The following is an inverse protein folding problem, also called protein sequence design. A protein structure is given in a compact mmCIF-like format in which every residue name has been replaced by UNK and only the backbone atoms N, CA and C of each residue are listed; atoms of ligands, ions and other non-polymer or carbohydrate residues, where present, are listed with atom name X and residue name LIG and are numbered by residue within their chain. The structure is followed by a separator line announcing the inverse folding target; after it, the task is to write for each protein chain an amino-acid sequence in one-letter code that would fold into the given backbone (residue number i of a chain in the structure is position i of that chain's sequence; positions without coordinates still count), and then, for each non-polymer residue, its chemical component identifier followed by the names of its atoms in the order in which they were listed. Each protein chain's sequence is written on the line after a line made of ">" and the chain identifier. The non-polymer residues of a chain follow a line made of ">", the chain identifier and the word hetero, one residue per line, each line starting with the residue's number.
data_IF_691429101790
#
_entry.id   IF_691429101790
#
_cell.length_a   1.000
_cell.length_b   1.000
_cell.length_c   1.000
_cell.angle_alpha   90.00
_cell.angle_beta   90.00
_cell.angle_gamma   90.00
#
_symmetry.space_group_name_H-M   'P 1'
#
loop_
_entity.id
_entity.type
_entity.pdbx_description
1 polymer ?
#
# COMPACT_ATOMS: atom_id res chain seq x y z
N UNK A 1 -6.35 32.90 4.25
CA UNK A 1 -6.10 32.20 2.94
C UNK A 1 -7.28 32.37 2.21
N UNK A 2 -7.72 33.35 1.45
CA UNK A 2 -8.96 33.65 0.51
C UNK A 2 -9.71 32.63 -0.44
N UNK A 3 -10.73 32.54 -0.03
CA UNK A 3 -11.83 31.54 -0.20
C UNK A 3 -11.98 31.75 -1.96
N UNK A 4 -11.97 31.47 -2.73
CA UNK A 4 -12.20 31.73 -4.29
C UNK A 4 -13.46 31.42 -4.95
N UNK A 5 -14.14 32.77 -5.53
CA UNK A 5 -15.41 32.81 -6.13
C UNK A 5 -15.76 31.80 -7.38
N UNK A 6 -16.02 31.02 -7.42
CA UNK A 6 -16.19 30.08 -8.83
C UNK A 6 -17.73 30.58 -9.48
N UNK A 7 -18.69 31.05 -8.69
CA UNK A 7 -20.05 31.91 -9.17
C UNK A 7 -21.03 31.93 -8.04
N UNK A 8 -21.87 32.95 -8.14
CA UNK A 8 -23.21 32.96 -7.39
C UNK A 8 -23.82 32.16 -6.27
N UNK A 9 -23.28 32.59 -5.10
CA UNK A 9 -23.31 31.78 -3.54
C UNK A 9 -22.17 30.61 -3.33
N UNK A 10 -20.92 31.04 -4.65
CA UNK A 10 -20.28 29.23 -4.54
C UNK A 10 -19.22 29.64 -4.28
N UNK A 11 -18.07 29.31 -3.43
CA UNK A 11 -16.97 29.31 -2.97
C UNK A 11 -16.21 28.23 -3.52
N UNK A 12 -14.66 28.25 -3.66
CA UNK A 12 -14.02 27.24 -3.21
C UNK A 12 -12.40 27.17 -2.40
N UNK A 13 -11.92 26.63 -1.71
CA UNK A 13 -10.68 26.83 -1.29
C UNK A 13 -9.65 26.10 -1.83
N UNK A 14 -8.70 27.18 -2.53
CA UNK A 14 -7.37 26.41 -3.28
C UNK A 14 -6.94 25.04 -2.17
N UNK A 15 -6.22 24.33 -2.92
CA UNK A 15 -5.88 22.99 -2.28
C UNK A 15 -4.51 22.95 -3.41
N UNK A 16 -3.32 21.95 -2.67
CA UNK A 16 -2.39 21.98 -3.33
C UNK A 16 -1.83 20.76 -3.69
N UNK A 17 -1.10 20.32 -4.79
CA UNK A 17 -0.25 18.79 -4.63
C UNK A 17 0.40 19.02 -4.17
N UNK A 18 1.23 17.51 -4.11
CA UNK A 18 2.87 17.47 -3.78
C UNK A 18 3.75 18.03 -4.63
N UNK A 19 3.90 18.25 -6.20
CA UNK A 19 4.00 18.80 -7.13
C UNK A 19 3.83 20.07 -7.48
N UNK A 20 2.98 20.51 -6.80
CA UNK A 20 3.05 22.45 -6.54
C UNK A 20 4.23 22.88 -5.51
N UNK A 21 4.10 22.10 -4.31
CA UNK A 21 5.30 22.33 -3.38
C UNK A 21 6.77 21.93 -3.22
N UNK A 22 7.72 22.76 -3.14
CA UNK A 22 9.19 22.76 -2.90
C UNK A 22 9.25 23.10 -0.98
N UNK A 23 10.76 21.67 -0.61
CA UNK A 23 10.76 22.32 0.87
C UNK A 23 12.57 23.07 -0.01
N UNK A 24 12.55 23.98 0.89
CA UNK A 24 13.30 24.85 1.12
C UNK A 24 14.45 24.98 2.47
N UNK A 25 15.52 24.27 2.16
CA UNK A 25 16.84 24.26 3.14
C UNK A 25 17.24 25.75 3.58
N UNK A 26 16.67 25.99 4.48
CA UNK A 26 17.07 27.50 5.20
C UNK A 26 18.51 26.91 5.58
N UNK A 27 18.50 26.04 6.56
CA UNK A 27 19.72 25.65 7.40
C UNK A 27 20.73 24.95 6.81
N UNK A 28 22.05 25.09 7.59
CA UNK A 28 23.31 24.48 7.53
C UNK A 28 22.91 23.01 7.11
N UNK A 29 23.60 22.68 6.07
CA UNK A 29 23.28 21.07 5.74
C UNK A 29 23.88 20.43 6.78
N UNK A 30 23.35 19.11 7.03
CA UNK A 30 24.12 17.56 7.44
C UNK A 30 24.69 16.89 6.70
N UNK A 31 25.62 16.02 7.41
CA UNK A 31 25.53 14.57 6.82
C UNK A 31 24.35 13.72 6.34
N UNK A 32 24.26 12.66 5.08
CA UNK A 32 23.37 11.79 5.49
C UNK A 32 23.67 10.94 6.57
N UNK A 33 24.39 10.56 6.54
CA UNK A 33 24.81 9.49 8.22
C UNK A 33 24.21 10.33 9.11
N UNK A 34 23.94 11.11 9.53
CA UNK A 34 23.49 11.85 10.67
C UNK A 34 21.82 11.84 10.92
N UNK A 35 21.36 11.22 9.73
CA UNK A 35 19.99 11.79 9.50
C UNK A 35 19.34 9.93 9.94
N UNK A 36 18.88 10.31 10.84
CA UNK A 36 17.44 9.02 11.38
C UNK A 36 16.34 9.24 10.90
N UNK A 37 15.78 7.83 9.98
CA UNK A 37 14.62 7.69 9.25
C UNK A 37 13.74 6.52 9.88
N UNK A 38 14.19 5.86 10.97
CA UNK A 38 13.58 4.99 11.96
C UNK A 38 12.24 5.72 12.30
N UNK A 39 10.77 5.26 12.18
CA UNK A 39 9.80 4.74 12.60
C UNK A 39 9.28 4.63 13.89
N UNK A 40 8.53 4.70 14.97
CA UNK A 40 8.14 4.20 15.80
C UNK A 40 6.30 5.10 16.28
N UNK A 41 5.78 3.61 15.38
CA UNK A 41 4.49 3.56 16.14
C UNK A 41 3.81 3.00 16.81
N UNK A 42 3.22 3.40 18.14
CA UNK A 42 3.10 2.36 19.05
C UNK A 42 3.75 2.07 19.50
N UNK A 43 3.93 0.61 20.11
CA UNK A 43 4.89 -0.27 20.62
C UNK A 43 6.31 -0.95 19.60
N UNK A 44 5.95 -0.74 17.93
CA UNK A 44 6.85 -0.85 16.83
C UNK A 44 7.98 -0.10 16.63
N UNK A 45 8.94 -0.31 16.40
CA UNK A 45 9.91 0.28 15.63
C UNK A 45 10.56 -0.32 14.86
N UNK A 46 10.35 0.76 13.27
CA UNK A 46 10.61 -0.02 11.78
C UNK A 46 11.71 1.00 11.66
N UNK A 47 12.77 0.83 10.66
CA UNK A 47 13.77 1.37 10.23
C UNK A 47 13.63 2.63 9.03
N UNK A 48 12.27 2.05 8.47
CA UNK A 48 11.93 3.53 7.41
C UNK A 48 10.73 3.91 7.73
N UNK A 49 10.18 4.77 7.43
CA UNK A 49 8.34 5.14 7.43
C UNK A 49 8.05 4.83 6.20
N UNK A 50 8.04 3.79 5.75
CA UNK A 50 7.31 2.97 4.52
C UNK A 50 6.25 2.04 4.85
N UNK A 51 5.27 2.21 4.50
CA UNK A 51 3.92 1.00 4.51
C UNK A 51 3.96 0.55 3.20
N UNK A 52 3.60 -0.94 2.92
CA UNK A 52 3.29 -1.30 1.62
C UNK A 52 1.44 -0.54 1.75
N UNK A 53 1.46 -0.78 0.17
CA UNK A 53 -0.43 -0.45 -0.27
C UNK A 53 -0.60 -1.84 0.26
N UNK A 54 -2.10 -1.57 0.39
CA UNK A 54 -3.04 -2.92 0.79
C UNK A 54 -3.48 -3.31 -0.11
N UNK A 55 -2.95 -3.97 -1.29
CA UNK A 55 -3.32 -4.09 -2.65
C UNK A 55 -2.73 -5.63 -3.39
N UNK A 56 -3.72 -6.33 -3.45
CA UNK A 56 -3.29 -7.65 -4.29
C UNK A 56 -2.30 -7.32 -5.18
N UNK A 57 -2.04 -6.39 -5.71
CA UNK A 57 -1.28 -6.11 -7.38
C UNK A 57 0.18 -5.90 -6.81
N UNK A 58 0.37 -5.20 -5.32
CA UNK A 58 1.75 -5.20 -4.84
C UNK A 58 2.35 -5.88 -3.57
N UNK A 59 1.14 -6.20 -2.50
CA UNK A 59 1.50 -6.86 -1.46
C UNK A 59 0.52 -8.39 -1.35
N UNK A 60 1.58 -9.04 -1.91
CA UNK A 60 1.52 -10.83 -1.43
C UNK A 60 2.19 -11.04 -0.54
N UNK A 61 1.88 -12.42 0.44
CA UNK A 61 2.56 -12.47 1.31
C UNK A 61 3.90 -12.71 1.28
N UNK A 62 4.96 -13.18 0.16
CA UNK A 62 5.75 -12.66 -0.41
C UNK A 62 6.75 -11.30 -0.13
N UNK A 63 5.88 -10.17 -0.54
CA UNK A 63 6.14 -8.95 -0.73
C UNK A 63 6.08 -8.48 0.54
N UNK A 64 5.22 -8.74 1.35
CA UNK A 64 4.92 -8.35 2.82
C UNK A 64 6.15 -8.51 3.69
N UNK A 65 6.63 -10.02 3.48
CA UNK A 65 7.39 -10.22 4.25
C UNK A 65 8.96 -9.57 3.51
N UNK A 66 9.26 -9.70 2.52
CA UNK A 66 10.46 -8.42 1.87
C UNK A 66 10.54 -6.90 2.56
N UNK A 67 9.04 -6.94 2.43
CA UNK A 67 8.85 -5.36 3.08
C UNK A 67 9.83 -5.34 4.76
N UNK A 68 8.81 -6.60 5.73
CA UNK A 68 9.85 -6.51 6.96
C UNK A 68 11.01 -6.33 7.01
N UNK A 69 11.61 -6.74 6.10
CA UNK A 69 13.15 -7.82 5.77
C UNK A 69 13.96 -6.30 5.79
N UNK A 70 13.33 -5.52 4.73
CA UNK A 70 13.34 -4.20 4.56
C UNK A 70 13.99 -3.02 5.33
N UNK A 71 12.80 -3.53 6.44
CA UNK A 71 12.92 -2.56 7.81
C UNK A 71 11.38 -1.39 7.61
N UNK A 72 10.46 -1.64 6.45
CA UNK A 72 9.50 -1.10 6.73
C UNK A 72 8.02 -2.09 6.85
N UNK A 73 7.08 -1.82 6.53
CA UNK A 73 5.83 -2.67 7.26
C UNK A 73 5.24 -3.47 5.78
N UNK A 74 5.09 -4.93 5.72
CA UNK A 74 4.29 -5.25 4.92
C UNK A 74 2.79 -5.10 5.42
N UNK A 75 1.59 -4.96 4.17
CA UNK A 75 0.46 -4.40 4.80
C UNK A 75 -0.72 -5.56 3.71
N UNK A 76 -0.79 -6.74 3.94
CA UNK A 76 -2.10 -7.70 3.62
C UNK A 76 -3.17 -7.26 3.38
N UNK A 77 -3.98 -7.21 2.31
CA UNK A 77 -5.52 -7.39 2.10
C UNK A 77 -5.73 -8.66 2.09
N UNK A 78 -6.69 -8.71 3.64
CA UNK A 78 -7.73 -9.77 4.09
C UNK A 78 -8.61 -10.02 3.46
N UNK A 79 -8.90 -8.96 2.35
CA UNK A 79 -10.56 -8.77 1.79
C UNK A 79 -10.02 -8.92 0.34
N UNK A 80 -9.02 -9.18 0.06
CA UNK A 80 -8.57 -9.14 -1.63
C UNK A 80 -8.38 -10.40 -1.83
N UNK A 81 -7.77 -10.89 -3.37
CA UNK A 81 -7.79 -11.68 -3.93
C UNK A 81 -6.51 -13.23 -3.11
N UNK A 82 -6.09 -12.54 -2.31
CA UNK A 82 -5.23 -13.21 -1.70
C UNK A 82 -5.65 -14.42 -0.85
N UNK A 83 -7.07 -14.12 -0.40
CA UNK A 83 -8.31 -15.03 0.41
C UNK A 83 -9.00 -15.30 0.08
N UNK A 84 -9.34 -14.50 -1.26
CA UNK A 84 -10.92 -15.60 -1.92
C UNK A 84 -10.24 -16.43 -3.32
N UNK A 85 -8.90 -16.83 -3.50
CA UNK A 85 -8.51 -17.48 -5.10
C UNK A 85 -7.66 -18.60 -4.01
N UNK A 86 -7.40 -19.83 -4.54
CA UNK A 86 -6.20 -20.82 -3.52
C UNK A 86 -5.13 -20.30 -5.00
N UNK A 87 -5.05 -20.21 -6.04
CA UNK A 87 -3.83 -19.59 -6.32
C UNK A 87 -3.70 -18.04 -7.26
N UNK A 88 -3.60 -17.45 -5.99
CA UNK A 88 -3.81 -15.49 -6.40
C UNK A 88 -3.14 -15.17 -7.70
N UNK A 89 -1.87 -16.14 -7.73
CA UNK A 89 -0.35 -15.66 -8.37
C UNK A 89 -0.99 -15.98 -10.37
N UNK A 90 -1.50 -17.07 -10.02
CA UNK A 90 -1.82 -17.12 -11.85
C UNK A 90 -3.00 -15.98 -12.19
N UNK A 91 -3.99 -15.94 -11.31
CA UNK A 91 -5.28 -15.14 -11.65
C UNK A 91 -4.79 -13.69 -12.10
N UNK A 92 -3.58 -13.33 -11.08
CA UNK A 92 -3.23 -11.64 -11.22
C UNK A 92 -2.04 -12.02 -12.46
N UNK A 93 -1.65 -12.89 -12.64
CA UNK A 93 -0.70 -13.43 -14.16
C UNK A 93 -1.80 -12.98 -14.98
N UNK A 94 -3.14 -13.99 -15.33
CA UNK A 94 -3.73 -13.74 -16.14
C UNK A 94 -4.05 -12.09 -16.40
N UNK A 95 -4.62 -11.75 -15.42
CA UNK A 95 -5.16 -9.68 -15.60
C UNK A 95 -4.30 -9.39 -16.06
N UNK A 96 -2.84 -9.44 -15.86
CA UNK A 96 -1.61 -8.40 -16.26
C UNK A 96 -1.84 -8.81 -17.67
N UNK A 97 -2.26 -9.69 -18.63
CA UNK A 97 -2.14 -10.32 -19.91
C UNK A 97 -3.03 -9.42 -21.01
N UNK A 98 -4.33 -9.36 -20.29
CA UNK A 98 -5.64 -9.26 -21.01
C UNK A 98 -5.86 -7.78 -20.99
N UNK A 99 -6.47 -6.89 -21.84
CA UNK A 99 -7.14 -5.96 -22.17
C UNK A 99 -7.70 -5.55 -20.98
N UNK A 100 -7.70 -3.98 -21.06
CA UNK A 100 -8.49 -3.31 -20.01
C UNK A 100 -9.91 -3.68 -19.26
N UNK A 101 -10.41 -3.77 -20.39
CA UNK A 101 -12.03 -3.87 -20.02
C UNK A 101 -12.27 -5.47 -20.06
N UNK A 102 -11.90 -6.28 -20.25
CA UNK A 102 -11.53 -7.82 -19.88
C UNK A 102 -10.48 -8.13 -18.47
N UNK A 103 -9.97 -7.49 -18.27
CA UNK A 103 -9.10 -7.18 -16.83
C UNK A 103 -10.26 -6.87 -15.85
N UNK A 104 -10.84 -5.73 -16.22
CA UNK A 104 -12.02 -5.15 -15.26
C UNK A 104 -13.11 -6.00 -15.22
N UNK A 105 -13.86 -6.71 -15.99
CA UNK A 105 -14.44 -7.86 -15.92
C UNK A 105 -14.23 -8.87 -14.96
N UNK A 106 -13.05 -9.62 -15.31
CA UNK A 106 -12.11 -10.28 -14.55
C UNK A 106 -12.27 -10.19 -13.20
N UNK A 107 -11.81 -9.02 -12.70
CA UNK A 107 -10.96 -8.33 -11.19
C UNK A 107 -12.43 -8.73 -10.38
N UNK A 108 -13.75 -8.28 -11.16
CA UNK A 108 -15.11 -8.14 -10.33
C UNK A 108 -15.53 -9.77 -10.19
N UNK A 109 -15.67 -10.59 -10.85
CA UNK A 109 -15.71 -11.57 -10.95
C UNK A 109 -14.52 -12.57 -9.79
N UNK A 110 -13.19 -12.17 -9.41
CA UNK A 110 -12.53 -12.40 -8.40
C UNK A 110 -12.82 -11.95 -7.28
N UNK A 111 -13.57 -10.90 -7.40
CA UNK A 111 -13.44 -10.12 -5.76
C UNK A 111 -15.57 -10.50 -5.16
N UNK A 112 -16.37 -11.09 -6.25
CA UNK A 112 -17.26 -11.70 -5.99
C UNK A 112 -17.00 -12.94 -5.55
N UNK A 113 -16.45 -13.70 -5.32
CA UNK A 113 -16.06 -14.93 -4.23
C UNK A 113 -15.85 -14.61 -2.53
N UNK A 114 -16.53 -15.00 -2.10
CA UNK A 114 -16.41 -14.64 -0.49
C UNK A 114 -14.73 -15.01 -0.24
N UNK A 115 -14.22 -14.06 1.26
CA UNK A 115 -13.14 -14.61 1.79
C UNK A 115 -12.95 -15.77 2.26
N UNK A 116 -12.38 -16.87 2.35
CA UNK A 116 -12.28 -17.99 2.42
C UNK A 116 -11.37 -17.79 4.16
N UNK A 117 -11.83 -18.19 5.20
CA UNK A 117 -11.11 -18.13 6.62
C UNK A 117 -9.85 -19.16 6.34
N UNK A 118 -9.91 -20.19 5.83
CA UNK A 118 -8.54 -21.14 5.53
C UNK A 118 -7.63 -20.37 4.89
N UNK A 119 -7.89 -19.94 3.65
CA UNK A 119 -7.05 -18.89 3.31
C UNK A 119 -6.25 -17.74 3.88
N UNK A 120 -7.10 -17.07 4.62
CA UNK A 120 -7.20 -15.88 5.80
C UNK A 120 -5.71 -16.56 6.84
N UNK A 121 -6.06 -17.35 7.23
CA UNK A 121 -5.43 -18.38 8.20
C UNK A 121 -3.96 -18.52 7.45
N UNK A 122 -3.85 -19.44 6.70
CA UNK A 122 -2.57 -19.75 5.75
C UNK A 122 -1.81 -18.63 5.34
N UNK A 123 -2.65 -17.43 5.20
CA UNK A 123 -1.59 -15.99 4.44
C UNK A 123 -1.30 -15.59 5.67
N UNK A 124 -1.63 -15.63 6.63
CA UNK A 124 -0.86 -14.96 8.06
C UNK A 124 -0.25 -16.09 8.35
N UNK A 125 -0.01 -17.20 8.50
CA UNK A 125 0.54 -18.21 8.84
C UNK A 125 2.36 -18.07 8.36
N UNK A 126 2.06 -17.68 6.83
CA UNK A 126 2.87 -17.84 5.81
C UNK A 126 3.78 -16.28 6.04
N UNK A 127 3.27 -15.26 6.83
CA UNK A 127 3.82 -14.31 6.86
C UNK A 127 4.57 -14.24 8.00
N UNK A 128 3.50 -14.69 9.34
CA UNK A 128 4.37 -14.99 10.82
C UNK A 128 5.64 -16.09 10.61
N UNK A 129 5.56 -16.93 10.11
CA UNK A 129 6.69 -17.95 9.91
C UNK A 129 7.67 -17.49 9.80
N UNK A 130 8.17 -16.37 8.91
CA UNK A 130 9.19 -15.69 8.56
C UNK A 130 9.67 -14.49 9.38
N UNK A 131 9.32 -14.63 10.69
CA UNK A 131 9.79 -13.95 11.62
C UNK A 131 9.34 -12.15 11.29
N UNK A 132 9.62 -11.63 10.42
CA UNK A 132 9.33 -10.29 10.30
C UNK A 132 8.22 -9.56 11.35
N UNK A 133 8.67 -8.28 11.64
CA UNK A 133 8.21 -7.73 12.66
C UNK A 133 6.40 -6.94 12.41
#
# INVERSE_FOLDING_TARGET
>A
MAEVEIGLGKSGRRAYRLDEIAIIPSRRTRDLEDVDVSWQIDAYRFDIPVLAASTDSVTSPATAVRMGELGGVGVLDLEGIWTRCEDPAADLAELSSVPLDAATARLRELYARPVQPELVAARIAEIAEAGVR
#
